data_IF_135328856117
#
_entry.id   IF_135328856117
#
_cell.length_a   1.000
_cell.length_b   1.000
_cell.length_c   1.000
_cell.angle_alpha   90.00
_cell.angle_beta   90.00
_cell.angle_gamma   90.00
#
_symmetry.space_group_name_H-M   'P 1'
#
loop_
_entity.id
_entity.type
_entity.pdbx_description
1 polymer ?
#
# COMPACT_ATOMS: atom_id res chain seq x y z
N UNK A 1 0.03 -16.10 7.04
CA UNK A 1 -0.92 -15.43 6.64
C UNK A 1 0.62 -14.52 5.72
N UNK A 2 0.16 -13.73 4.93
CA UNK A 2 1.02 -13.25 4.23
C UNK A 2 0.13 -11.39 3.47
N UNK A 3 1.12 -10.06 3.55
CA UNK A 3 0.76 -9.36 3.40
C UNK A 3 1.35 -8.43 2.06
N UNK A 4 0.45 -8.20 0.87
CA UNK A 4 0.94 -7.56 -0.15
C UNK A 4 0.68 -6.16 0.48
N UNK A 5 1.60 -4.92 0.34
CA UNK A 5 1.55 -3.46 0.75
C UNK A 5 2.43 -2.53 -0.10
N UNK A 6 1.47 -1.57 -0.30
CA UNK A 6 1.84 -0.15 -0.94
C UNK A 6 2.20 0.92 -0.15
N UNK A 7 3.44 1.42 -0.16
CA UNK A 7 3.88 2.23 0.50
C UNK A 7 4.21 3.54 -0.52
N UNK A 8 3.66 5.02 0.26
CA UNK A 8 4.05 6.21 -0.73
C UNK A 8 4.76 7.09 0.26
N UNK A 9 6.13 6.65 -0.73
CA UNK A 9 7.36 8.11 0.13
C UNK A 9 7.44 9.45 -0.53
N UNK A 10 7.65 9.64 0.52
CA UNK A 10 8.00 11.49 0.47
C UNK A 10 7.97 12.30 -0.51
N UNK A 11 8.37 11.39 -2.19
CA UNK A 11 8.67 12.07 -3.57
C UNK A 11 7.43 11.58 -4.11
N UNK A 12 6.40 11.20 -3.64
CA UNK A 12 4.92 10.79 -3.92
C UNK A 12 5.16 9.72 -5.21
N UNK A 13 6.35 8.82 -4.91
CA UNK A 13 6.40 7.13 -5.67
C UNK A 13 5.84 6.78 -4.51
N UNK A 14 5.50 5.07 -5.30
CA UNK A 14 4.78 3.92 -4.58
C UNK A 14 5.77 2.93 -4.54
N UNK A 15 6.30 2.47 -3.77
CA UNK A 15 6.84 0.93 -3.04
C UNK A 15 5.58 -0.25 -2.89
N UNK A 16 6.19 -0.68 -3.91
CA UNK A 16 4.84 -2.20 -3.66
C UNK A 16 6.08 -3.65 -2.97
N UNK A 17 5.59 -4.29 -2.03
CA UNK A 17 6.31 -5.33 -1.60
C UNK A 17 5.09 -6.68 -1.01
N UNK A 18 5.89 -7.61 -0.25
CA UNK A 18 5.03 -8.56 0.40
C UNK A 18 5.71 -8.73 1.79
N UNK A 19 4.80 -9.13 2.63
CA UNK A 19 5.67 -9.52 4.70
C UNK A 19 4.67 -10.37 4.73
N UNK A 20 5.44 -10.82 5.91
CA UNK A 20 4.65 -11.82 7.10
C UNK A 20 4.32 -10.65 7.63
N UNK A 21 5.06 -9.86 8.50
CA UNK A 21 4.38 -8.76 9.39
C UNK A 21 4.24 -7.32 8.99
N UNK A 22 3.51 -6.92 8.75
CA UNK A 22 3.33 -5.39 8.59
C UNK A 22 3.93 -4.29 9.51
N UNK A 23 3.21 -4.46 10.33
CA UNK A 23 3.53 -3.03 11.45
C UNK A 23 5.16 -2.98 11.47
N UNK A 24 5.85 -4.35 11.46
CA UNK A 24 7.44 -4.34 11.41
C UNK A 24 7.97 -4.62 10.07
N UNK A 25 7.50 -3.86 9.28
CA UNK A 25 7.85 -3.97 7.46
C UNK A 25 7.61 -2.22 7.57
N UNK A 26 6.64 -1.65 8.18
CA UNK A 26 6.81 -0.47 7.87
C UNK A 26 7.61 0.34 8.66
N UNK A 27 7.95 0.05 10.07
CA UNK A 27 8.52 0.71 10.59
C UNK A 27 10.25 0.55 10.24
N UNK A 28 10.63 -0.80 9.89
CA UNK A 28 11.74 -1.15 9.50
C UNK A 28 12.46 0.08 8.05
N UNK A 29 11.31 0.32 7.14
CA UNK A 29 11.49 1.16 5.91
C UNK A 29 11.35 2.59 6.46
N UNK A 30 11.06 2.92 8.04
CA UNK A 30 11.10 4.39 8.40
C UNK A 30 12.31 4.55 8.95
N UNK A 31 12.66 3.69 9.21
CA UNK A 31 13.93 3.77 10.96
C UNK A 31 14.98 2.88 10.53
N UNK A 32 15.30 2.23 9.59
CA UNK A 32 16.32 0.77 9.91
C UNK A 32 16.87 0.71 8.34
N UNK A 33 18.39 0.40 8.79
CA UNK A 33 18.66 -0.14 7.40
C UNK A 33 18.40 -1.55 7.18
N UNK A 34 17.55 -2.09 7.41
CA UNK A 34 16.77 -3.10 7.03
C UNK A 34 15.96 -2.97 5.64
N UNK A 35 14.99 -1.75 5.78
CA UNK A 35 14.35 -1.03 4.68
C UNK A 35 14.77 -1.57 3.49
N UNK A 36 13.76 -1.16 2.33
CA UNK A 36 14.64 -1.61 1.40
C UNK A 36 15.64 -0.48 0.88
N UNK A 37 16.37 -0.58 -0.19
CA UNK A 37 17.65 0.52 -0.28
C UNK A 37 16.73 1.13 -1.10
N UNK A 38 15.64 1.15 -1.97
CA UNK A 38 14.60 2.24 -3.15
C UNK A 38 14.30 3.27 -1.92
N UNK A 39 13.72 2.57 -0.85
CA UNK A 39 13.09 3.67 -0.09
C UNK A 39 13.92 4.29 1.19
N UNK A 40 15.04 3.78 1.55
CA UNK A 40 16.12 4.85 2.75
C UNK A 40 15.96 5.75 2.05
N UNK A 41 16.17 6.16 1.05
CA UNK A 41 16.51 8.00 0.38
C UNK A 41 15.36 8.38 -0.11
N UNK A 42 14.00 7.74 0.19
CA UNK A 42 12.59 8.68 0.08
C UNK A 42 11.59 8.25 1.07
N UNK A 43 12.50 8.47 2.16
CA UNK A 43 11.43 8.90 3.68
C UNK A 43 10.82 10.17 4.36
N UNK A 44 10.15 10.46 4.79
CA UNK A 44 8.92 9.09 5.71
C UNK A 44 8.49 8.69 4.70
N UNK A 45 7.81 7.13 4.93
CA UNK A 45 6.73 6.62 4.03
C UNK A 45 5.32 5.94 4.37
N UNK A 46 4.63 6.19 4.34
CA UNK A 46 3.32 6.14 4.40
C UNK A 46 2.26 5.07 3.88
N UNK A 47 2.45 4.01 4.54
CA UNK A 47 1.04 2.97 4.33
C UNK A 47 0.08 3.24 3.69
N UNK A 48 -0.26 2.89 2.31
CA UNK A 48 -1.14 3.65 2.06
C UNK A 48 -2.47 2.10 1.28
N UNK A 49 -2.27 0.99 1.63
CA UNK A 49 -2.74 -0.04 0.75
C UNK A 49 -1.70 -1.63 1.71
N UNK A 50 -2.89 -2.03 2.25
CA UNK A 50 -2.76 -3.47 2.50
C UNK A 50 -3.31 -4.80 2.38
N UNK A 51 -3.29 -5.21 1.89
CA UNK A 51 -4.27 -6.96 1.47
C UNK A 51 -3.82 -8.03 1.74
N UNK A 52 -4.52 -8.92 2.66
CA UNK A 52 -4.38 -10.29 3.31
C UNK A 52 -4.16 -11.42 1.91
N UNK A 53 -3.14 -12.35 2.37
CA UNK A 53 -3.02 -13.56 1.50
C UNK A 53 -3.06 -15.09 2.58
N UNK A 54 -3.36 -15.80 1.86
CA UNK A 54 -3.02 -17.20 2.82
C UNK A 54 -1.84 -17.97 2.42
N UNK A 55 -1.14 -17.43 1.18
CA UNK A 55 0.08 -18.06 0.89
C UNK A 55 0.79 -17.11 0.22
N UNK A 56 2.30 -17.50 0.29
CA UNK A 56 3.36 -16.59 -0.19
C UNK A 56 3.03 -16.47 -1.69
N UNK A 57 2.75 -17.78 -2.68
CA UNK A 57 2.51 -17.45 -4.07
C UNK A 57 1.54 -16.53 -4.55
N UNK A 58 0.32 -16.63 -3.85
CA UNK A 58 -0.61 -15.77 -4.24
C UNK A 58 -0.43 -14.80 -4.00
N UNK A 59 0.20 -14.04 -2.42
CA UNK A 59 0.61 -12.70 -2.63
C UNK A 59 1.84 -12.60 -4.27
N UNK A 60 2.61 -13.27 -4.27
CA UNK A 60 3.55 -12.90 -4.96
C UNK A 60 2.76 -12.76 -6.56
N UNK A 61 2.09 -13.61 -6.93
CA UNK A 61 1.26 -13.07 -8.21
C UNK A 61 0.65 -12.20 -8.22
N UNK A 62 -0.29 -11.47 -7.29
CA UNK A 62 -0.81 -10.15 -7.02
C UNK A 62 0.06 -8.84 -6.86
N UNK A 63 1.32 -9.32 -6.51
CA UNK A 63 2.39 -8.06 -6.12
C UNK A 63 2.62 -8.10 -7.73
N UNK A 64 3.10 -9.14 -8.44
CA UNK A 64 3.57 -9.12 -9.68
C UNK A 64 2.75 -8.13 -10.72
N UNK A 65 1.05 -8.71 -10.66
CA UNK A 65 0.31 -7.96 -11.26
C UNK A 65 0.16 -6.71 -10.62
N UNK A 66 0.33 -5.93 -9.84
CA UNK A 66 0.33 -4.99 -9.10
C UNK A 66 1.01 -4.07 -9.87
N UNK A 67 2.50 -4.98 -9.66
CA UNK A 67 3.83 -4.02 -10.47
C UNK A 67 3.93 -3.73 -12.03
N UNK A 68 2.90 -3.92 -12.56
CA UNK A 68 2.70 -4.33 -13.89
C UNK A 68 1.55 -2.39 -14.04
N UNK A 69 0.33 -2.54 -13.38
CA UNK A 69 -0.36 -1.19 -13.55
C UNK A 69 0.45 -0.29 -13.72
N UNK A 70 -0.24 0.79 -13.79
CA UNK A 70 0.10 2.03 -14.55
C UNK A 70 0.02 2.98 -13.10
N UNK A 71 0.43 4.17 -12.72
CA UNK A 71 0.64 4.96 -11.58
C UNK A 71 -1.05 5.18 -11.15
N UNK A 72 -1.30 5.37 -12.13
CA UNK A 72 -3.45 5.89 -12.24
C UNK A 72 -4.03 4.73 -12.00
N UNK A 73 -3.88 3.65 -12.27
CA UNK A 73 -4.23 2.35 -12.20
C UNK A 73 -4.14 1.77 -10.46
N UNK A 74 -3.14 2.60 -9.92
CA UNK A 74 -2.55 1.73 -8.66
C UNK A 74 -3.47 2.65 -7.69
N UNK A 75 -3.08 3.95 -8.17
CA UNK A 75 -4.01 5.54 -7.05
C UNK A 75 -5.33 5.13 -6.85
N UNK A 76 -6.34 4.67 -8.14
CA UNK A 76 -7.73 4.01 -7.93
C UNK A 76 -7.83 3.33 -7.13
N UNK A 77 -6.98 1.48 -7.41
CA UNK A 77 -7.10 1.08 -6.59
C UNK A 77 -7.20 1.35 -4.65
N UNK A 78 -6.21 2.11 -4.77
CA UNK A 78 -5.52 2.51 -3.86
C UNK A 78 -6.76 3.54 -2.72
N UNK A 79 -7.73 4.06 -3.49
CA UNK A 79 -8.85 5.38 -3.06
C UNK A 79 -9.96 4.08 -2.94
N UNK A 80 -10.39 3.18 -4.15
CA UNK A 80 -11.39 1.98 -3.74
C UNK A 80 -11.46 1.56 -2.41
N UNK A 81 -10.07 0.95 -2.51
CA UNK A 81 -9.94 0.12 -1.30
C UNK A 81 -9.85 0.68 0.51
N UNK A 82 -10.39 2.15 0.09
CA UNK A 82 -10.88 3.01 1.37
C UNK A 82 -12.26 2.89 2.15
N UNK A 83 -13.11 2.55 1.19
CA UNK A 83 -14.61 2.54 0.81
C UNK A 83 -15.13 1.01 1.67
N UNK A 84 -14.22 0.44 2.70
CA UNK A 84 -14.69 -0.70 3.26
C UNK A 84 -15.36 -0.46 4.52
N UNK A 85 -16.05 0.75 4.89
CA UNK A 85 -17.07 1.21 5.80
C UNK A 85 -18.42 1.07 5.29
N UNK A 86 -19.12 0.37 5.81
CA UNK A 86 -20.70 0.36 5.20
C UNK A 86 -20.70 1.82 5.54
N UNK A 87 -21.30 2.36 4.16
CA UNK A 87 -22.42 3.26 4.09
C UNK A 87 -23.27 4.24 5.13
N UNK A 88 -22.26 5.34 6.02
CA UNK A 88 -22.65 6.54 6.29
C UNK A 88 -23.07 7.10 5.36
N UNK A 89 -23.99 7.03 4.12
CA UNK A 89 -24.41 8.05 3.32
C UNK A 89 -24.55 9.27 3.96
N UNK A 90 -24.57 10.29 3.29
CA UNK A 90 -24.21 12.01 3.44
C UNK A 90 -22.66 11.97 3.76
N UNK A 91 -22.47 13.40 2.77
CA UNK A 91 -22.17 14.21 3.11
C UNK A 91 -21.41 15.04 1.70
N UNK A 92 -22.11 14.84 0.34
CA UNK A 92 -22.07 15.56 -0.79
C UNK A 92 -23.02 16.14 -1.75
N UNK A 93 -23.86 16.57 -0.75
CA UNK A 93 -24.66 17.19 -1.40
C UNK A 93 -25.47 18.22 -0.66
N UNK A 94 -24.80 19.62 -0.37
CA UNK A 94 -25.53 20.78 -0.44
C UNK A 94 -24.70 21.72 -0.72
N UNK A 95 -25.09 22.02 -1.81
CA UNK A 95 -25.26 23.09 -2.94
C UNK A 95 -26.03 24.19 -2.20
N UNK A 96 -25.53 25.04 -1.63
CA UNK A 96 -25.60 26.85 -1.54
C UNK A 96 -24.62 27.49 -1.19
#
# INVERSE_FOLDING_TARGET
MYYLYILKCADKTLYTGITVNLQRRTKEHNSSNLGAKYTRSRRPVKLVYSKKFRSRSTACLEEARIKTLSRKEKLEMIKNNSSSTPNSREWWNKED
#
